data_IF_664134207202
#
_entry.id   IF_664134207202
#
_cell.length_a   1.000
_cell.length_b   1.000
_cell.length_c   1.000
_cell.angle_alpha   90.00
_cell.angle_beta   90.00
_cell.angle_gamma   90.00
#
_symmetry.space_group_name_H-M   'P 1'
#
loop_
_entity.id
_entity.type
_entity.pdbx_description
1 polymer ?
#
# COMPACT_ATOMS: atom_id res chain seq x y z
N UNK A 1 -31.95 -37.69 -22.62
CA UNK A 1 -30.70 -37.55 -21.85
C UNK A 1 -29.94 -38.41 -22.58
N UNK A 2 -28.77 -38.19 -23.28
CA UNK A 2 -28.38 -38.65 -24.26
C UNK A 2 -27.40 -39.51 -23.28
N UNK A 3 -27.12 -40.90 -23.29
CA UNK A 3 -26.42 -41.73 -22.53
C UNK A 3 -25.25 -41.42 -23.72
N UNK A 4 -23.81 -40.93 -23.02
CA UNK A 4 -22.50 -41.18 -23.68
C UNK A 4 -21.53 -42.09 -22.94
N UNK A 5 -20.98 -43.19 -23.23
CA UNK A 5 -19.69 -43.78 -22.63
C UNK A 5 -18.79 -42.31 -22.09
N UNK A 6 -17.64 -43.04 -20.83
CA UNK A 6 -16.79 -42.68 -20.03
C UNK A 6 -16.19 -42.21 -21.12
N UNK A 7 -15.31 -42.72 -22.07
CA UNK A 7 -14.62 -41.98 -22.64
C UNK A 7 -14.41 -40.92 -23.80
N UNK A 8 -16.16 -40.54 -24.14
CA UNK A 8 -16.59 -39.69 -24.90
C UNK A 8 -16.67 -40.23 -26.45
N UNK A 9 -16.47 -41.75 -26.80
CA UNK A 9 -16.36 -41.95 -28.05
C UNK A 9 -17.74 -42.75 -28.71
N UNK A 10 -18.90 -42.70 -27.86
CA UNK A 10 -19.58 -43.61 -28.02
C UNK A 10 -21.03 -42.69 -27.88
N UNK A 11 -22.14 -43.15 -28.43
CA UNK A 11 -23.17 -42.62 -27.13
C UNK A 11 -24.17 -43.53 -27.97
N UNK A 12 -25.67 -43.81 -26.90
CA UNK A 12 -26.30 -44.96 -26.69
C UNK A 12 -27.70 -44.16 -27.84
N UNK A 13 -27.84 -45.00 -28.95
CA UNK A 13 -28.87 -44.32 -29.71
C UNK A 13 -30.84 -44.94 -29.71
N UNK A 14 -30.38 -45.92 -28.01
CA UNK A 14 -31.45 -46.59 -27.94
C UNK A 14 -31.73 -48.53 -28.11
N UNK A 15 -30.70 -49.12 -29.32
CA UNK A 15 -30.30 -49.93 -29.26
C UNK A 15 -29.16 -50.61 -29.64
N UNK A 16 -28.42 -49.73 -30.09
CA UNK A 16 -26.76 -50.21 -30.02
C UNK A 16 -25.68 -48.75 -29.62
N UNK A 17 -24.71 -49.33 -29.19
CA UNK A 17 -23.23 -48.10 -29.09
C UNK A 17 -22.90 -47.49 -30.79
N UNK A 18 -23.17 -45.98 -30.97
CA UNK A 18 -22.68 -45.29 -32.29
C UNK A 18 -21.76 -44.32 -31.73
N UNK A 19 -20.58 -44.83 -32.82
CA UNK A 19 -19.87 -43.66 -32.80
C UNK A 19 -19.96 -42.05 -32.85
N UNK A 20 -19.34 -41.39 -31.98
CA UNK A 20 -19.62 -40.02 -32.38
C UNK A 20 -18.58 -39.30 -32.72
N UNK A 21 -18.98 -39.24 -34.49
CA UNK A 21 -18.48 -38.39 -35.18
C UNK A 21 -17.75 -36.61 -35.23
N UNK A 22 -16.69 -36.69 -34.89
CA UNK A 22 -16.12 -35.07 -35.17
C UNK A 22 -16.19 -34.68 -36.42
N UNK A 23 -16.86 -33.47 -36.77
CA UNK A 23 -16.91 -32.96 -37.98
C UNK A 23 -15.52 -32.59 -38.40
N UNK A 24 -15.12 -33.23 -39.55
CA UNK A 24 -14.39 -33.34 -40.14
C UNK A 24 -14.50 -33.19 -41.91
N UNK A 25 -14.99 -31.97 -42.69
CA UNK A 25 -15.78 -32.27 -43.90
C UNK A 25 -14.94 -31.89 -44.58
N UNK A 26 -14.26 -33.17 -45.80
CA UNK A 26 -13.55 -33.05 -46.83
C UNK A 26 -13.87 -33.86 -47.98
N UNK A 27 -14.04 -32.72 -48.88
CA UNK A 27 -14.93 -32.90 -50.57
C UNK A 27 -15.59 -34.33 -51.27
N UNK A 28 -16.23 -33.80 -51.96
CA UNK A 28 -16.76 -34.09 -53.21
C UNK A 28 -17.14 -33.73 -53.93
N UNK A 29 -16.45 -34.13 -55.33
CA UNK A 29 -16.29 -33.50 -56.84
C UNK A 29 -17.22 -32.80 -57.40
N UNK A 30 -17.20 -31.64 -58.25
CA UNK A 30 -18.20 -31.33 -59.01
C UNK A 30 -17.36 -30.02 -60.38
N UNK A 31 -17.41 -30.62 -61.42
CA UNK A 31 -16.68 -30.09 -62.58
C UNK A 31 -17.43 -28.91 -63.03
N UNK A 32 -17.20 -28.18 -63.18
CA UNK A 32 -17.89 -26.90 -64.05
C UNK A 32 -17.09 -25.38 -64.16
N UNK A 33 -16.78 -25.06 -65.20
CA UNK A 33 -16.08 -24.28 -66.04
C UNK A 33 -17.06 -23.18 -66.31
N UNK A 34 -17.39 -22.01 -65.37
CA UNK A 34 -17.45 -20.87 -66.20
C UNK A 34 -16.91 -19.25 -65.66
N UNK A 35 -16.46 -18.79 -66.12
CA UNK A 35 -15.34 -17.99 -66.30
C UNK A 35 -16.33 -16.26 -65.61
N UNK A 36 -15.86 -16.07 -64.15
CA UNK A 36 -17.10 -14.76 -64.00
C UNK A 36 -15.66 -13.83 -63.17
N UNK A 37 -15.53 -13.19 -63.94
CA UNK A 37 -14.37 -11.84 -63.66
C UNK A 37 -15.21 -10.36 -62.52
N UNK A 38 -14.35 -10.98 -61.20
CA UNK A 38 -14.75 -10.42 -60.16
C UNK A 38 -13.45 -9.44 -59.31
N UNK A 39 -14.22 -8.52 -58.81
CA UNK A 39 -13.80 -7.58 -58.20
C UNK A 39 -12.03 -7.51 -57.17
N UNK A 40 -10.83 -6.56 -57.31
CA UNK A 40 -9.86 -7.17 -56.45
C UNK A 40 -10.50 -6.78 -55.15
N UNK A 41 -9.64 -7.79 -54.31
CA UNK A 41 -10.11 -8.14 -52.89
C UNK A 41 -9.79 -6.88 -52.08
N UNK A 42 -10.56 -6.75 -51.23
CA UNK A 42 -10.52 -5.20 -50.47
C UNK A 42 -9.37 -6.31 -49.37
N UNK A 43 -8.17 -5.66 -48.76
CA UNK A 43 -7.74 -6.11 -47.70
C UNK A 43 -7.90 -6.43 -46.60
N UNK A 44 -8.67 -7.80 -46.16
CA UNK A 44 -8.89 -8.26 -45.06
C UNK A 44 -7.78 -8.00 -44.12
N UNK A 45 -7.91 -7.05 -43.24
CA UNK A 45 -7.41 -6.87 -41.85
C UNK A 45 -7.21 -7.92 -41.19
N UNK A 46 -5.95 -8.64 -40.80
CA UNK A 46 -5.34 -10.38 -39.98
C UNK A 46 -6.29 -9.98 -39.21
N UNK A 47 -6.94 -11.06 -39.35
CA UNK A 47 -7.80 -12.03 -38.09
C UNK A 47 -6.78 -12.23 -36.85
N UNK A 48 -6.67 -11.43 -35.33
CA UNK A 48 -5.84 -11.59 -34.58
C UNK A 48 -5.62 -13.44 -34.67
N UNK A 49 -4.32 -13.69 -35.45
CA UNK A 49 -4.09 -15.46 -35.28
C UNK A 49 -3.49 -15.60 -33.99
N UNK A 50 -3.69 -16.61 -33.55
CA UNK A 50 -3.04 -17.23 -32.31
C UNK A 50 -1.29 -16.72 -32.57
N UNK A 51 -0.90 -15.90 -31.58
CA UNK A 51 0.35 -15.30 -31.81
C UNK A 51 1.20 -16.63 -31.45
N UNK A 52 2.31 -16.97 -31.68
CA UNK A 52 3.16 -17.68 -31.44
C UNK A 52 3.46 -18.04 -30.09
N UNK A 53 3.16 -19.05 -29.59
CA UNK A 53 3.11 -19.10 -28.00
C UNK A 53 4.72 -18.65 -27.20
N UNK A 54 4.65 -17.29 -27.08
CA UNK A 54 5.77 -16.49 -26.06
C UNK A 54 6.55 -17.36 -25.20
N UNK A 55 7.54 -17.72 -25.69
CA UNK A 55 8.83 -18.11 -25.17
C UNK A 55 8.86 -17.72 -23.71
N UNK A 56 8.36 -18.10 -22.21
CA UNK A 56 8.49 -17.61 -21.14
C UNK A 56 9.86 -18.59 -20.18
N UNK A 57 11.06 -18.20 -19.86
CA UNK A 57 12.24 -19.19 -19.37
C UNK A 57 11.62 -19.72 -18.31
N UNK A 58 11.02 -19.16 -17.02
CA UNK A 58 10.64 -19.02 -16.09
C UNK A 58 9.56 -20.13 -15.96
N UNK A 59 8.85 -20.47 -17.22
CA UNK A 59 7.88 -22.08 -16.93
C UNK A 59 8.77 -22.90 -17.19
N UNK A 60 10.11 -23.33 -17.52
CA UNK A 60 10.81 -24.13 -17.92
C UNK A 60 11.73 -24.71 -17.00
N UNK A 61 12.14 -23.78 -15.75
CA UNK A 61 12.98 -23.61 -14.50
C UNK A 61 11.64 -25.05 -13.93
N UNK A 62 12.94 -25.42 -13.25
CA UNK A 62 12.46 -26.50 -12.12
C UNK A 62 12.38 -25.64 -10.78
N UNK A 63 10.92 -25.55 -10.55
CA UNK A 63 10.82 -25.23 -9.26
C UNK A 63 11.63 -25.43 -8.18
N UNK A 64 13.11 -24.70 -7.30
CA UNK A 64 13.59 -25.44 -6.79
C UNK A 64 12.58 -25.11 -5.43
N UNK A 65 12.47 -26.18 -4.33
CA UNK A 65 12.14 -25.82 -3.52
C UNK A 65 12.93 -24.63 -2.19
N UNK A 66 12.27 -23.55 -2.17
CA UNK A 66 13.02 -22.50 -2.08
C UNK A 66 13.70 -22.55 -0.37
N UNK A 67 14.62 -21.87 -0.80
CA UNK A 67 15.83 -22.29 0.66
C UNK A 67 15.32 -21.58 2.17
N UNK A 68 15.21 -22.18 3.20
CA UNK A 68 14.50 -21.67 4.55
C UNK A 68 15.77 -20.96 5.19
N UNK A 69 15.68 -19.49 5.61
CA UNK A 69 16.42 -19.13 6.42
C UNK A 69 16.29 -19.04 7.79
N UNK A 70 14.88 -19.37 8.00
CA UNK A 70 14.45 -18.89 9.35
C UNK A 70 13.84 -20.45 10.18
N UNK A 71 13.41 -19.75 11.23
CA UNK A 71 12.66 -21.09 12.09
C UNK A 71 13.73 -22.62 11.75
N UNK A 72 13.21 -23.60 12.44
CA UNK A 72 13.24 -24.69 12.93
C UNK A 72 14.23 -25.46 11.75
N UNK A 73 13.22 -24.96 10.28
CA UNK A 73 13.89 -25.42 8.88
C UNK A 73 15.38 -24.93 8.79
N UNK A 74 15.19 -23.39 8.74
CA UNK A 74 16.70 -22.68 8.03
C UNK A 74 17.45 -22.70 9.11
N UNK A 75 17.13 -23.70 10.92
CA UNK A 75 18.52 -24.21 11.59
C UNK A 75 19.10 -25.47 10.63
N UNK A 76 18.33 -26.35 10.40
CA UNK A 76 18.37 -27.83 10.20
C UNK A 76 19.07 -27.50 8.86
N UNK A 77 18.89 -26.82 8.03
CA UNK A 77 19.16 -26.31 6.59
C UNK A 77 20.79 -25.57 6.79
N UNK A 78 21.15 -25.19 7.77
CA UNK A 78 22.45 -24.71 8.05
C UNK A 78 22.88 -25.76 8.71
N UNK A 79 22.74 -26.22 9.59
CA UNK A 79 23.29 -27.44 10.03
C UNK A 79 23.91 -28.83 9.95
N UNK A 80 22.71 -28.81 8.83
CA UNK A 80 23.27 -29.95 7.21
C UNK A 80 24.20 -29.67 6.24
N UNK A 81 24.29 -28.39 6.03
CA UNK A 81 25.31 -27.94 5.44
C UNK A 81 24.75 -27.53 3.93
N UNK A 82 23.07 -27.39 4.45
CA UNK A 82 22.02 -27.60 2.84
C UNK A 82 21.64 -29.01 2.07
N UNK A 83 22.16 -29.88 3.11
CA UNK A 83 21.76 -31.26 2.52
C UNK A 83 20.03 -31.31 2.86
N UNK A 84 19.76 -31.16 3.81
CA UNK A 84 18.09 -31.09 4.75
C UNK A 84 17.19 -29.82 4.27
N UNK A 85 16.72 -29.87 3.21
CA UNK A 85 15.62 -28.80 3.13
C UNK A 85 14.32 -29.05 3.25
N UNK A 86 13.60 -28.70 4.42
CA UNK A 86 12.40 -28.61 4.88
C UNK A 86 11.33 -28.08 4.00
N UNK A 87 11.72 -27.28 2.90
CA UNK A 87 11.20 -26.27 2.68
C UNK A 87 10.85 -24.73 3.60
N UNK A 88 10.49 -24.33 3.18
CA UNK A 88 9.70 -22.55 3.94
C UNK A 88 8.51 -23.31 4.99
N UNK A 89 8.75 -23.18 6.27
CA UNK A 89 8.09 -22.90 7.67
C UNK A 89 6.47 -21.73 6.85
N UNK A 90 5.08 -22.42 7.22
CA UNK A 90 4.18 -21.45 7.20
C UNK A 90 4.44 -20.25 7.61
N UNK A 91 5.19 -19.66 8.18
CA UNK A 91 5.34 -18.44 9.08
C UNK A 91 6.56 -17.45 8.36
N UNK A 92 7.52 -18.09 7.97
CA UNK A 92 8.58 -17.50 7.08
C UNK A 92 7.49 -17.59 5.46
N UNK A 93 6.83 -18.47 4.87
CA UNK A 93 6.36 -17.89 3.62
C UNK A 93 5.39 -16.57 3.74
N UNK A 94 4.13 -16.67 5.48
CA UNK A 94 3.51 -15.88 5.30
C UNK A 94 4.94 -14.14 5.39
N UNK A 95 5.68 -14.44 5.69
CA UNK A 95 6.17 -13.15 5.64
C UNK A 95 7.15 -12.74 4.45
N UNK A 96 7.10 -13.70 3.77
CA UNK A 96 7.75 -13.46 2.27
C UNK A 96 6.77 -12.66 1.51
N UNK A 97 5.41 -13.64 1.85
CA UNK A 97 3.90 -12.80 1.08
C UNK A 97 4.39 -11.14 1.27
N UNK A 98 3.95 -10.95 2.61
CA UNK A 98 4.22 -9.64 3.49
C UNK A 98 4.96 -8.71 2.76
N UNK A 99 6.28 -9.17 2.58
CA UNK A 99 7.74 -8.71 1.67
C UNK A 99 7.48 -8.40 0.64
N UNK A 100 6.66 -9.49 -0.73
CA UNK A 100 6.84 -9.17 -2.18
C UNK A 100 5.36 -8.17 -2.34
N UNK A 101 4.46 -8.34 -1.32
CA UNK A 101 3.25 -7.34 -1.45
C UNK A 101 4.09 -6.14 -0.77
N UNK A 102 4.43 -5.66 0.02
CA UNK A 102 5.32 -4.38 0.21
C UNK A 102 5.77 -4.20 -0.41
N UNK A 103 6.62 -4.71 -1.02
CA UNK A 103 7.70 -4.38 -2.58
C UNK A 103 6.90 -3.89 -3.94
N UNK A 104 5.66 -4.02 -3.73
CA UNK A 104 5.09 -3.56 -4.93
C UNK A 104 5.10 -1.93 -5.23
N UNK A 105 5.19 -1.48 -6.42
CA UNK A 105 5.03 0.06 -6.13
C UNK A 105 3.84 0.58 -6.13
N UNK A 106 3.32 2.12 -6.06
CA UNK A 106 2.27 2.43 -5.83
C UNK A 106 1.70 2.50 -7.84
N UNK A 107 0.20 2.50 -7.61
CA UNK A 107 -0.04 2.90 -8.60
C UNK A 107 -1.39 3.55 -8.80
N UNK A 108 -0.88 4.36 -9.91
CA UNK A 108 -1.70 6.01 -10.04
C UNK A 108 -3.33 6.22 -9.43
N UNK A 109 -3.52 7.55 -8.90
CA UNK A 109 -2.84 8.26 -8.24
C UNK A 109 -2.28 8.27 -6.90
N UNK A 110 -1.05 9.38 -6.84
CA UNK A 110 -0.77 9.23 -5.64
C UNK A 110 -1.10 8.90 -4.25
N UNK A 111 -0.77 8.19 -2.83
CA UNK A 111 -1.11 7.54 -2.23
C UNK A 111 -1.27 8.69 -1.17
N UNK A 112 -2.54 9.13 -0.10
CA UNK A 112 -2.25 9.49 0.83
C UNK A 112 -2.35 8.82 2.05
N UNK A 113 -1.52 8.28 3.11
CA UNK A 113 -1.77 7.75 4.24
C UNK A 113 -1.46 8.65 5.28
N UNK A 114 -2.56 9.08 6.22
CA UNK A 114 -2.68 9.78 7.28
C UNK A 114 -2.47 9.14 8.55
N UNK A 115 -1.85 9.31 9.39
CA UNK A 115 -1.02 9.01 10.61
C UNK A 115 -1.99 9.77 11.95
N UNK A 116 -3.22 9.04 12.75
CA UNK A 116 -3.61 9.88 13.51
C UNK A 116 -3.76 9.41 14.86
N UNK A 117 -4.08 10.34 16.10
CA UNK A 117 -4.34 9.75 16.99
C UNK A 117 -5.00 10.93 18.22
N UNK A 118 -6.15 10.80 18.70
CA UNK A 118 -6.22 11.64 19.57
C UNK A 118 -5.85 12.06 20.98
N UNK A 119 -4.70 11.25 21.42
CA UNK A 119 -3.90 11.07 22.38
C UNK A 119 -2.60 11.53 21.97
N UNK A 120 -1.77 12.95 22.66
CA UNK A 120 -0.49 13.29 22.49
C UNK A 120 0.83 11.93 23.21
N UNK A 121 1.77 11.84 22.61
CA UNK A 121 2.78 11.27 22.70
C UNK A 121 3.12 9.93 23.13
N UNK A 122 1.80 8.90 22.16
CA UNK A 122 1.36 7.79 21.62
C UNK A 122 2.10 7.02 20.61
N UNK A 123 3.69 8.10 19.98
CA UNK A 123 4.42 7.81 19.01
C UNK A 123 3.76 7.94 17.29
N UNK A 124 2.76 8.36 17.15
CA UNK A 124 2.22 8.46 16.26
C UNK A 124 2.92 9.14 14.75
N UNK A 125 3.78 10.04 15.36
CA UNK A 125 4.73 11.02 14.28
C UNK A 125 5.80 10.16 14.55
N UNK A 126 6.36 9.20 15.38
CA UNK A 126 7.58 7.95 15.15
C UNK A 126 6.81 7.10 14.24
N UNK A 127 5.72 6.60 14.05
CA UNK A 127 5.15 5.52 13.38
C UNK A 127 4.67 6.25 11.92
N UNK A 128 4.84 7.18 11.86
CA UNK A 128 4.76 8.31 10.21
C UNK A 128 6.05 7.80 9.29
N UNK A 129 7.34 8.31 10.37
CA UNK A 129 8.68 8.36 9.80
C UNK A 129 9.27 6.73 9.79
N UNK A 130 8.34 5.95 10.64
CA UNK A 130 9.17 4.36 10.62
C UNK A 130 8.26 4.01 9.36
N UNK A 131 6.75 3.53 8.86
CA UNK A 131 6.28 3.39 8.09
C UNK A 131 6.48 4.36 6.39
N UNK A 132 6.92 5.30 6.27
CA UNK A 132 7.22 6.27 5.05
C UNK A 132 8.60 5.64 4.91
N UNK A 133 9.85 5.84 5.86
CA UNK A 133 11.14 4.89 6.02
C UNK A 133 10.80 3.55 5.23
N UNK A 134 9.84 2.72 6.08
CA UNK A 134 9.86 1.47 5.71
C UNK A 134 9.49 1.11 3.88
N UNK A 135 8.66 2.25 3.41
CA UNK A 135 8.21 1.88 1.94
C UNK A 135 9.36 2.57 0.90
N UNK A 136 10.30 3.79 1.61
CA UNK A 136 11.43 3.92 1.00
C UNK A 136 12.44 2.89 0.71
N UNK A 137 12.52 2.08 1.75
CA UNK A 137 13.74 0.91 1.78
C UNK A 137 13.46 -0.22 0.88
N UNK A 138 11.65 -0.21 1.01
CA UNK A 138 11.17 -1.58 0.22
C UNK A 138 10.86 -2.03 -1.28
N UNK A 139 10.67 -0.06 -1.62
CA UNK A 139 10.25 0.59 -3.03
C UNK A 139 10.86 1.37 -3.57
N UNK A 140 10.71 1.40 -4.96
CA UNK A 140 11.13 2.53 -5.96
C UNK A 140 10.45 3.91 -6.03
N UNK A 141 9.44 3.72 -5.29
CA UNK A 141 8.71 5.00 -5.04
C UNK A 141 9.06 6.39 -4.13
N UNK A 142 8.48 7.38 -4.86
CA UNK A 142 8.92 8.63 -4.12
C UNK A 142 8.19 8.81 -3.01
N UNK A 143 8.42 8.98 -1.90
CA UNK A 143 7.74 9.23 -0.25
C UNK A 143 8.26 10.31 0.14
N UNK A 144 7.27 11.01 0.38
CA UNK A 144 7.01 12.10 1.34
C UNK A 144 6.85 12.46 2.66
N UNK A 145 7.09 12.60 3.40
CA UNK A 145 6.37 12.63 5.08
C UNK A 145 6.25 14.58 5.37
N UNK A 146 5.04 14.57 5.51
CA UNK A 146 4.36 16.12 6.00
C UNK A 146 4.27 16.20 7.32
N UNK A 147 4.51 16.90 8.51
CA UNK A 147 4.03 17.19 9.46
C UNK A 147 2.34 18.35 9.31
N UNK A 148 1.46 17.66 9.44
CA UNK A 148 0.90 18.18 9.29
C UNK A 148 -0.22 18.64 10.93
N UNK A 149 0.56 19.08 12.05
CA UNK A 149 0.09 19.40 13.23
C UNK A 149 0.36 20.71 13.52
N UNK A 150 -0.77 21.24 13.83
CA UNK A 150 -0.64 23.08 14.02
C UNK A 150 -0.15 23.35 15.56
N UNK A 151 -0.15 22.54 16.39
CA UNK A 151 -0.36 22.43 17.64
C UNK A 151 1.62 22.67 18.25
N UNK A 152 1.64 20.96 17.56
CA UNK A 152 3.16 20.84 17.87
C UNK A 152 3.81 20.09 16.82
N UNK A 153 5.42 20.95 16.49
CA UNK A 153 5.66 19.83 15.44
C UNK A 153 7.23 19.10 16.36
N UNK A 154 7.30 17.94 15.44
CA UNK A 154 8.08 16.62 16.09
C UNK A 154 9.13 15.73 15.50
N UNK A 155 8.89 16.37 13.91
CA UNK A 155 9.56 15.50 13.24
C UNK A 155 11.33 16.35 12.98
N UNK A 156 11.49 17.24 13.60
CA UNK A 156 13.11 17.98 14.03
C UNK A 156 13.25 17.49 14.81
N UNK A 157 12.84 16.86 15.70
CA UNK A 157 13.43 16.18 16.85
C UNK A 157 13.75 14.77 16.29
N UNK A 158 13.71 13.73 15.39
CA UNK A 158 13.60 12.47 15.29
C UNK A 158 14.55 12.22 13.57
N UNK A 159 14.22 13.38 13.11
CA UNK A 159 15.61 13.45 11.70
C UNK A 159 16.58 14.36 11.77
N UNK A 160 17.84 14.18 10.89
CA UNK A 160 19.03 15.29 11.15
C UNK A 160 18.60 16.19 9.85
N UNK A 161 18.24 17.36 10.84
CA UNK A 161 17.95 18.44 9.87
C UNK A 161 18.96 19.25 9.04
N UNK A 162 18.88 19.20 7.50
CA UNK A 162 19.58 20.23 6.92
C UNK A 162 19.17 21.63 6.48
N UNK A 163 18.10 21.68 6.90
CA UNK A 163 18.08 23.48 7.07
C UNK A 163 16.53 23.66 8.44
N UNK A 164 16.18 24.33 8.40
CA UNK A 164 15.51 25.19 9.57
C UNK A 164 14.17 25.35 8.62
N UNK A 165 14.07 25.19 7.30
CA UNK A 165 12.82 25.80 6.78
C UNK A 165 11.50 24.70 6.57
N UNK A 166 10.26 25.46 6.84
CA UNK A 166 8.70 24.39 6.81
C UNK A 166 8.23 24.46 5.81
N UNK A 167 6.48 23.73 6.37
CA UNK A 167 5.83 24.00 5.19
C UNK A 167 5.33 25.50 4.45
N UNK A 168 5.56 26.37 5.87
CA UNK A 168 5.02 28.04 5.67
C UNK A 168 6.16 28.46 4.71
N UNK A 169 7.70 28.00 4.39
CA UNK A 169 8.33 28.64 3.56
C UNK A 169 8.20 28.10 2.53
N UNK A 170 7.46 26.89 2.35
CA UNK A 170 7.38 26.25 1.09
C UNK A 170 6.23 27.32 0.46
N UNK A 171 5.25 27.94 1.45
CA UNK A 171 4.32 28.61 1.17
C UNK A 171 4.31 29.63 0.56
N UNK A 172 5.37 31.00 1.54
CA UNK A 172 5.70 31.71 0.83
C UNK A 172 6.30 31.92 -0.36
N UNK A 173 7.20 30.68 -0.39
CA UNK A 173 8.04 30.60 -2.13
C UNK A 173 6.44 30.54 -2.93
N UNK A 174 5.81 30.36 -3.00
CA UNK A 174 4.63 30.06 -3.28
C UNK A 174 3.76 31.12 -3.51
N UNK A 175 3.41 32.33 -3.05
CA UNK A 175 3.41 33.39 -3.11
C UNK A 175 4.09 34.17 -3.46
N UNK A 176 5.55 33.91 -3.53
CA UNK A 176 6.43 34.35 -3.96
C UNK A 176 6.68 34.94 -5.84
N UNK A 177 7.34 36.15 -6.13
CA UNK A 177 7.75 36.38 -7.29
C UNK A 177 8.34 35.68 -7.93
N UNK A 178 8.89 34.40 -7.65
CA UNK A 178 9.89 32.92 -8.12
C UNK A 178 8.84 32.51 -8.83
N UNK A 179 7.69 31.55 -8.56
CA UNK A 179 6.56 30.82 -8.71
C UNK A 179 5.11 32.02 -9.67
N UNK A 180 5.05 32.22 -10.46
CA UNK A 180 3.88 32.60 -11.17
C UNK A 180 2.60 31.80 -11.12
N UNK A 181 2.56 30.58 -10.82
CA UNK A 181 1.72 29.52 -10.83
C UNK A 181 2.75 28.43 -10.02
N UNK A 182 1.53 27.34 -9.28
CA UNK A 182 2.32 25.99 -8.29
C UNK A 182 3.16 25.30 -9.19
N UNK A 183 2.45 25.36 -10.50
CA UNK A 183 2.72 24.31 -11.57
C UNK A 183 4.16 24.61 -12.25
N UNK A 184 4.51 25.55 -11.73
CA UNK A 184 5.55 26.00 -12.28
C UNK A 184 6.98 25.78 -11.23
N UNK A 185 6.51 25.46 -10.30
CA UNK A 185 6.70 24.62 -8.83
C UNK A 185 7.92 23.74 -9.39
N UNK A 186 9.04 23.35 -9.68
CA UNK A 186 9.98 22.21 -10.04
C UNK A 186 10.49 21.41 -8.76
N UNK A 187 10.98 20.49 -9.46
CA UNK A 187 11.29 19.29 -8.15
C UNK A 187 12.43 19.72 -7.34
N UNK A 188 13.52 20.55 -7.98
CA UNK A 188 14.78 21.11 -7.40
C UNK A 188 14.42 22.19 -6.29
N UNK A 189 13.50 23.17 -6.98
CA UNK A 189 13.06 24.08 -5.93
C UNK A 189 12.40 24.12 -4.92
N UNK A 190 11.45 22.84 -5.02
CA UNK A 190 10.62 21.78 -3.68
C UNK A 190 11.38 21.08 -2.84
N UNK A 191 12.72 20.86 -3.66
CA UNK A 191 14.10 20.15 -2.44
C UNK A 191 14.79 21.38 -1.74
N UNK A 192 14.42 22.64 -1.87
CA UNK A 192 15.42 23.53 -1.29
C UNK A 192 14.06 23.67 0.32
N UNK A 193 12.87 23.15 0.33
CA UNK A 193 12.24 23.05 1.54
C UNK A 193 11.93 21.80 2.02
N UNK A 194 12.21 20.47 1.78
CA UNK A 194 12.65 19.14 2.30
C UNK A 194 14.07 18.63 2.85
N UNK A 195 13.75 18.00 4.11
CA UNK A 195 15.04 17.36 4.54
C UNK A 195 14.88 15.59 3.73
N UNK A 196 15.86 15.22 3.31
CA UNK A 196 16.38 13.77 2.70
C UNK A 196 16.67 13.39 3.87
N UNK A 197 16.39 12.48 4.29
CA UNK A 197 16.47 10.78 4.65
C UNK A 197 17.43 10.03 3.87
N UNK A 198 18.80 10.08 3.69
CA UNK A 198 19.44 9.14 2.88
C UNK A 198 19.35 7.65 2.63
N UNK A 199 19.01 7.16 3.95
CA UNK A 199 19.45 5.32 3.75
C UNK A 199 17.68 4.94 3.37
N UNK A 200 16.58 5.71 3.51
CA UNK A 200 15.36 5.55 3.13
C UNK A 200 14.83 5.95 1.73
N UNK A 201 15.57 7.22 1.21
CA UNK A 201 15.40 8.08 -0.14
C UNK A 201 13.85 8.64 0.62
N UNK A 202 13.84 8.93 1.87
CA UNK A 202 12.49 10.19 2.01
C UNK A 202 12.82 10.91 2.23
N UNK A 203 11.64 11.82 1.81
CA UNK A 203 12.29 13.40 1.71
C UNK A 203 10.64 13.48 3.44
N UNK A 204 11.17 14.60 3.70
CA UNK A 204 10.82 15.04 5.17
C UNK A 204 9.68 16.83 4.74
N UNK A 205 9.38 17.11 4.87
CA UNK A 205 8.18 18.64 5.34
C UNK A 205 8.18 18.74 6.74
N UNK A 206 8.63 19.50 7.37
CA UNK A 206 8.57 20.16 8.89
C UNK A 206 7.58 20.54 9.33
N UNK A 207 6.66 21.47 10.33
CA UNK A 207 5.75 22.22 10.96
C UNK A 207 6.85 23.51 11.25
N UNK A 208 5.79 24.75 10.52
CA UNK A 208 7.06 25.74 11.52
C UNK A 208 7.29 25.56 12.90
N UNK A 209 8.55 26.29 13.59
CA UNK A 209 8.97 25.98 14.88
C UNK A 209 8.38 27.08 15.38
N UNK A 210 7.19 27.98 15.23
CA UNK A 210 6.76 29.47 15.85
C UNK A 210 5.11 28.79 15.91
N UNK A 211 4.56 28.41 17.00
CA UNK A 211 3.19 28.04 17.16
C UNK A 211 2.04 29.11 16.74
N UNK A 212 2.20 30.16 16.71
CA UNK A 212 1.65 31.26 16.10
C UNK A 212 1.63 31.05 14.29
N UNK A 213 2.59 30.53 13.79
CA UNK A 213 2.92 30.63 12.00
C UNK A 213 2.13 29.17 11.86
N UNK A 214 2.08 27.95 12.90
CA UNK A 214 1.55 26.71 12.96
C UNK A 214 0.22 27.22 12.95
N UNK A 215 -0.11 28.03 13.91
CA UNK A 215 -1.97 27.91 13.63
C UNK A 215 -3.05 28.90 12.80
N UNK A 216 -1.81 29.65 12.37
CA UNK A 216 -2.19 30.27 10.98
C UNK A 216 -2.29 29.62 9.69
N UNK A 217 -1.54 28.62 9.89
CA UNK A 217 -2.19 27.44 8.50
C UNK A 217 -3.40 26.79 8.42
N UNK A 218 -3.89 27.46 7.04
CA UNK A 218 -5.28 26.94 6.63
C UNK A 218 -5.67 25.78 5.94
N UNK A 219 -6.86 25.29 5.68
CA UNK A 219 -7.12 23.92 4.65
C UNK A 219 -6.32 24.49 3.42
N UNK A 220 -6.46 25.76 2.98
CA UNK A 220 -6.19 25.87 1.69
C UNK A 220 -4.50 26.23 1.33
N UNK A 221 -3.50 26.41 2.56
CA UNK A 221 -2.53 26.08 2.43
C UNK A 221 -2.12 24.82 2.24
N UNK A 222 -2.54 23.67 3.11
CA UNK A 222 -2.22 22.36 2.65
C UNK A 222 -3.12 22.01 1.58
N UNK A 223 -4.08 22.30 0.81
CA UNK A 223 -4.53 21.89 -0.10
C UNK A 223 -3.69 22.08 -1.45
N UNK A 224 -3.58 23.69 -1.31
CA UNK A 224 -2.02 24.02 -2.34
C UNK A 224 -1.10 23.17 -2.35
N UNK A 225 0.04 22.83 -0.83
CA UNK A 225 0.99 21.67 -0.68
C UNK A 225 1.14 20.56 -1.03
N UNK A 226 -0.69 19.97 -0.82
CA UNK A 226 -0.45 18.79 -1.27
C UNK A 226 -0.70 18.28 -3.17
N UNK A 227 -1.16 19.05 -3.72
CA UNK A 227 -1.75 19.57 -5.32
C UNK A 227 -0.26 19.93 -5.81
N UNK A 228 0.76 20.46 -5.19
CA UNK A 228 2.56 20.26 -5.39
C UNK A 228 3.11 19.14 -5.80
N UNK A 229 3.30 18.22 -4.13
CA UNK A 229 3.40 17.02 -3.23
C UNK A 229 2.93 15.94 -4.53
N UNK A 230 1.71 15.89 -5.24
CA UNK A 230 1.22 14.85 -6.13
C UNK A 230 1.72 14.68 -6.94
N UNK A 231 2.09 16.03 -7.41
CA UNK A 231 3.31 16.24 -9.29
C UNK A 231 4.60 15.04 -9.06
N UNK A 232 5.45 14.81 -7.46
CA UNK A 232 6.30 14.31 -7.45
C UNK A 232 6.64 13.34 -6.78
N UNK A 233 5.57 12.78 -6.24
CA UNK A 233 5.68 11.98 -5.12
C UNK A 233 4.51 10.89 -5.24
N UNK A 234 4.90 9.54 -5.26
CA UNK A 234 3.85 8.40 -5.47
C UNK A 234 2.65 7.86 -4.35
N UNK A 235 3.51 8.49 -3.13
CA UNK A 235 3.32 8.26 -1.44
C UNK A 235 3.07 9.77 -1.05
N UNK A 236 2.40 10.29 -0.40
CA UNK A 236 2.37 11.18 1.21
C UNK A 236 2.49 10.98 2.34
N UNK A 237 2.38 10.62 3.07
CA UNK A 237 2.39 10.23 4.81
C UNK A 237 2.35 11.56 5.58
N UNK A 238 1.05 11.93 5.87
CA UNK A 238 0.63 12.87 6.89
C UNK A 238 0.27 12.97 8.35
N UNK A 239 1.37 13.13 8.86
CA UNK A 239 1.21 13.36 10.54
C UNK A 239 0.28 13.65 11.32
N UNK A 240 -0.71 13.99 11.39
CA UNK A 240 -1.63 15.01 11.91
C UNK A 240 -1.82 15.39 13.49
N UNK A 241 -2.31 16.36 13.36
CA UNK A 241 -2.28 17.00 15.16
C UNK A 241 -3.01 15.61 15.92
N UNK A 242 -2.82 16.35 17.38
CA UNK A 242 -3.65 15.41 17.98
C UNK A 242 -5.38 15.81 18.69
N UNK A 243 -5.61 16.96 17.64
CA UNK A 243 -6.84 17.93 17.62
C UNK A 243 -7.52 17.26 16.68
N UNK A 244 -8.48 15.93 16.98
CA UNK A 244 -9.28 15.77 15.53
C UNK A 244 -10.07 16.39 14.83
N UNK A 245 -10.89 17.76 16.23
CA UNK A 245 -11.79 18.38 15.76
C UNK A 245 -11.13 19.75 14.73
N UNK A 246 -9.98 19.89 15.09
CA UNK A 246 -9.08 20.99 13.85
C UNK A 246 -9.11 20.90 12.49
N UNK A 247 -9.76 21.92 12.08
CA UNK A 247 -10.33 22.00 10.67
C UNK A 247 -9.56 21.38 9.57
N UNK A 248 -8.00 21.69 9.68
CA UNK A 248 -6.95 21.13 8.61
C UNK A 248 -6.77 19.51 8.96
N UNK A 249 -7.25 19.18 10.07
CA UNK A 249 -7.43 17.91 9.93
C UNK A 249 -8.65 16.83 9.88
N UNK A 250 -9.43 17.82 10.24
CA UNK A 250 -10.84 16.89 9.16
C UNK A 250 -11.05 17.18 8.21
N UNK A 251 -10.30 18.48 7.36
CA UNK A 251 -10.21 17.99 5.92
C UNK A 251 -9.39 16.95 5.49
N UNK A 252 -8.15 16.46 6.56
CA UNK A 252 -7.32 15.86 5.44
C UNK A 252 -8.09 14.28 5.57
N UNK A 253 -8.53 14.28 7.41
CA UNK A 253 -9.37 13.43 7.12
C UNK A 253 -10.72 12.50 6.72
N UNK A 254 -11.33 14.06 6.16
CA UNK A 254 -12.73 13.62 5.03
C UNK A 254 -12.40 13.42 3.87
N UNK A 255 -11.34 14.38 3.09
CA UNK A 255 -11.22 14.72 1.93
C UNK A 255 -9.90 14.56 1.16
N UNK A 256 -8.91 14.00 1.89
CA UNK A 256 -7.30 14.10 1.32
C UNK A 256 -6.89 12.59 1.35
N UNK A 257 -6.88 12.28 2.56
CA UNK A 257 -6.47 10.33 3.13
C UNK A 257 -7.10 9.45 2.34
N UNK A 258 -6.29 8.29 1.83
CA UNK A 258 -7.05 7.22 0.94
C UNK A 258 -6.86 6.11 1.96
N UNK A 259 -6.06 6.49 2.96
CA UNK A 259 -5.86 4.94 3.95
C UNK A 259 -5.04 6.09 5.40
N UNK A 260 -5.77 5.18 6.54
CA UNK A 260 -5.60 5.72 8.20
C UNK A 260 -4.97 4.68 8.87
N UNK A 261 -4.06 5.28 9.36
CA UNK A 261 -3.43 4.78 10.75
C UNK A 261 -3.61 5.18 11.68
N UNK A 262 -4.31 4.56 12.58
CA UNK A 262 -4.91 5.32 14.19
C UNK A 262 -3.63 4.54 14.96
N UNK A 263 -3.15 5.26 15.82
CA UNK A 263 -1.64 4.99 16.83
C UNK A 263 -2.56 5.15 18.10
N UNK A 264 -3.21 3.79 18.55
CA UNK A 264 -3.57 3.61 20.00
C UNK A 264 -2.22 3.06 21.01
N UNK A 265 -2.02 3.69 22.00
CA UNK A 265 -1.12 3.02 23.36
C UNK A 265 -1.89 1.83 23.72
N UNK A 266 -1.09 0.83 24.32
CA UNK A 266 -1.43 -0.03 24.68
C UNK A 266 -2.05 0.14 26.67
N UNK A 267 -3.15 1.28 26.47
CA UNK A 267 -3.53 1.74 27.29
C UNK A 267 -5.26 1.96 27.34
N UNK A 268 -5.90 2.07 28.50
CA UNK A 268 -7.46 2.02 28.73
C UNK A 268 -7.78 3.35 27.93
N UNK A 269 -7.48 4.41 28.81
CA UNK A 269 -7.60 5.87 27.69
C UNK A 269 -7.50 5.67 26.83
N UNK A 270 -5.77 4.93 26.11
CA UNK A 270 -5.60 5.51 25.09
C UNK A 270 -6.38 4.73 24.00
N UNK A 271 -7.12 3.54 24.25
CA UNK A 271 -8.19 2.52 23.39
C UNK A 271 -8.93 3.73 23.34
N UNK A 272 -9.90 4.29 24.44
CA UNK A 272 -11.14 4.72 24.69
C UNK A 272 -10.95 6.27 23.60
N UNK A 273 -10.13 6.71 23.48
CA UNK A 273 -9.10 8.09 22.55
C UNK A 273 -8.83 7.41 21.09
N UNK A 274 -8.45 6.17 20.91
CA UNK A 274 -8.41 5.41 19.42
C UNK A 274 -9.67 5.20 18.91
N UNK A 275 -10.58 4.64 19.53
CA UNK A 275 -12.17 4.27 19.37
C UNK A 275 -12.66 5.55 18.75
N UNK A 276 -12.42 6.80 19.85
CA UNK A 276 -12.96 8.18 19.23
C UNK A 276 -12.24 9.11 18.09
N UNK A 277 -11.31 8.16 17.74
CA UNK A 277 -10.59 8.42 16.27
C UNK A 277 -11.07 7.23 15.64
N UNK A 278 -11.73 6.56 15.44
CA UNK A 278 -12.55 5.77 14.27
C UNK A 278 -13.89 6.42 14.28
N UNK A 279 -14.53 6.59 15.18
CA UNK A 279 -15.81 7.14 15.70
C UNK A 279 -15.98 8.62 14.55
N UNK A 280 -15.16 9.56 15.09
CA UNK A 280 -15.34 10.83 14.50
C UNK A 280 -15.04 10.74 12.95
N UNK A 281 -14.36 9.39 12.02
CA UNK A 281 -14.25 9.31 10.42
C UNK A 281 -15.28 7.81 10.23
N UNK A 282 -15.71 7.34 11.11
CA UNK A 282 -17.20 6.60 10.80
C UNK A 282 -18.31 7.75 10.58
N UNK A 283 -18.40 8.87 11.14
CA UNK A 283 -19.42 9.86 10.89
C UNK A 283 -19.44 10.22 9.65
N UNK A 284 -17.79 10.64 9.08
CA UNK A 284 -17.78 11.65 7.95
C UNK A 284 -17.79 10.80 6.56
N UNK A 285 -16.94 9.57 7.17
CA UNK A 285 -16.76 8.63 5.78
C UNK A 285 -17.87 7.15 5.65
N UNK A 286 -18.26 6.51 6.71
CA UNK A 286 -18.82 5.50 6.98
C UNK A 286 -18.10 4.27 7.37
N UNK A 287 -18.40 3.44 8.08
CA UNK A 287 -18.29 2.26 8.85
C UNK A 287 -17.38 1.30 7.68
N UNK A 288 -17.85 1.55 6.45
CA UNK A 288 -17.18 0.54 5.62
C UNK A 288 -16.15 1.10 4.92
N UNK A 289 -15.72 2.49 4.89
CA UNK A 289 -14.90 2.84 4.50
C UNK A 289 -13.80 2.26 5.62
N UNK A 290 -13.55 2.39 6.68
CA UNK A 290 -12.57 2.25 7.73
C UNK A 290 -12.66 0.71 7.18
N UNK A 291 -13.33 0.01 7.56
CA UNK A 291 -13.31 -1.98 7.27
C UNK A 291 -12.36 -1.65 5.91
N UNK A 292 -12.36 -1.28 5.08
CA UNK A 292 -11.45 -1.41 4.09
C UNK A 292 -10.36 -0.59 4.01
N UNK A 293 -9.92 0.45 4.35
CA UNK A 293 -8.91 1.38 4.13
C UNK A 293 -7.80 2.09 5.90
N UNK A 294 -8.74 1.56 7.20
CA UNK A 294 -8.24 2.04 8.32
C UNK A 294 -7.49 0.70 9.13
N UNK A 295 -6.67 1.16 9.62
CA UNK A 295 -5.40 0.68 10.16
C UNK A 295 -5.32 0.87 11.41
N UNK A 296 -5.54 0.27 12.50
CA UNK A 296 -5.25 0.15 13.69
C UNK A 296 -4.15 -0.64 14.15
N UNK A 297 -3.15 0.67 14.95
CA UNK A 297 -1.62 -0.04 15.80
C UNK A 297 -1.69 0.42 17.05
N UNK A 298 -1.59 -0.60 18.31
CA UNK A 298 -1.98 -1.35 18.89
C UNK A 298 -0.45 -0.96 19.48
N UNK A 299 0.51 -0.03 20.07
CA UNK A 299 1.75 0.52 20.08
C UNK A 299 2.21 0.43 21.80
N UNK A 300 3.57 -0.08 21.51
CA UNK A 300 4.30 -0.10 22.73
C UNK A 300 3.95 -1.25 23.47
N UNK A 301 3.25 -2.22 23.15
CA UNK A 301 3.36 -3.29 23.69
C UNK A 301 4.17 -3.82 24.63
N UNK A 302 4.25 -4.78 26.03
CA UNK A 302 5.38 -5.47 26.44
C UNK A 302 4.47 -6.24 26.93
N UNK A 303 5.34 -7.22 27.61
CA UNK A 303 5.10 -8.30 28.44
C UNK A 303 3.79 -8.31 29.87
N UNK A 304 3.85 -7.52 30.18
CA UNK A 304 3.25 -7.28 31.29
C UNK A 304 2.27 -5.87 31.32
N UNK A 305 1.60 -5.67 30.45
CA UNK A 305 0.54 -4.78 29.94
C UNK A 305 -0.50 -5.36 30.55
N UNK A 306 -0.87 -4.18 31.74
CA UNK A 306 -2.27 -4.98 32.48
C UNK A 306 -3.73 -4.60 31.67
N UNK A 307 -3.63 -4.03 30.38
CA UNK A 307 -4.77 -4.19 29.73
C UNK A 307 -4.70 -5.13 29.02
N UNK A 308 -6.12 -5.90 28.56
CA UNK A 308 -6.64 -6.24 27.70
C UNK A 308 -5.97 -6.09 26.44
N UNK A 309 -4.95 -6.22 25.95
CA UNK A 309 -4.50 -6.26 24.29
C UNK A 309 -5.56 -7.14 23.42
N UNK A 310 -5.42 -8.53 23.68
CA UNK A 310 -6.55 -9.08 23.00
C UNK A 310 -7.98 -8.69 22.52
N UNK A 311 -8.31 -8.52 23.67
CA UNK A 311 -9.74 -7.90 23.70
C UNK A 311 -9.99 -6.19 22.89
N UNK A 312 -8.87 -5.31 23.14
CA UNK A 312 -8.86 -4.38 21.76
C UNK A 312 -8.58 -5.00 20.71
N UNK A 313 -7.53 -5.31 20.91
CA UNK A 313 -7.58 -6.17 19.13
C UNK A 313 -9.11 -6.43 18.32
N UNK A 314 -9.91 -7.00 19.33
CA UNK A 314 -10.70 -7.64 18.76
C UNK A 314 -12.04 -6.53 18.88
N UNK A 315 -11.89 -5.50 19.36
CA UNK A 315 -12.65 -4.31 19.46
C UNK A 315 -12.05 -3.75 17.64
N UNK A 316 -11.37 -3.19 18.08
CA UNK A 316 -10.77 -2.68 16.65
C UNK A 316 -10.88 -3.04 15.41
N UNK A 317 -10.61 -4.64 15.08
CA UNK A 317 -10.88 -5.46 14.35
C UNK A 317 -12.46 -5.51 14.03
N UNK A 318 -13.27 -5.06 14.36
CA UNK A 318 -14.68 -4.62 14.01
C UNK A 318 -15.07 -3.33 12.82
N UNK A 319 -14.06 -2.50 13.61
CA UNK A 319 -13.56 -1.14 12.82
C UNK A 319 -12.86 -1.22 11.71
N UNK A 320 -11.67 -1.74 11.88
CA UNK A 320 -11.00 -1.19 10.84
C UNK A 320 -10.50 -2.57 10.02
N UNK A 321 -10.04 -2.35 8.85
CA UNK A 321 -9.57 -3.82 8.08
C UNK A 321 -8.50 -4.36 8.50
N UNK A 322 -7.56 -4.30 9.52
CA UNK A 322 -6.61 -5.07 10.00
C UNK A 322 -6.21 -3.97 11.45
N UNK A 323 -6.12 -4.75 12.56
CA UNK A 323 -5.34 -4.46 14.04
C UNK A 323 -4.06 -5.06 13.99
N UNK A 324 -3.23 -4.22 14.32
CA UNK A 324 -1.95 -4.78 14.84
C UNK A 324 -1.36 -4.52 15.93
N UNK A 325 -0.45 -5.27 16.50
CA UNK A 325 0.47 -4.82 17.77
C UNK A 325 1.55 -4.27 17.11
N UNK A 326 2.99 -3.33 17.82
CA UNK A 326 3.66 -3.22 17.62
C UNK A 326 4.71 -3.22 19.53
N UNK A 327 5.33 -4.34 19.25
CA UNK A 327 5.99 -4.28 20.68
C UNK A 327 6.99 -3.13 20.65
N UNK A 328 7.25 -3.11 22.05
CA UNK A 328 7.90 -1.84 22.71
C UNK A 328 9.50 -1.64 22.35
N UNK A 329 9.72 -1.18 20.80
CA UNK A 329 11.06 -1.15 20.38
C UNK A 329 12.17 -0.17 21.33
N UNK A 330 13.11 -0.86 21.71
CA UNK A 330 14.31 0.12 22.46
C UNK A 330 14.74 1.33 22.10
N UNK A 331 15.14 1.73 21.13
CA UNK A 331 15.67 2.65 20.35
C UNK A 331 14.53 3.85 19.74
N UNK A 332 13.43 3.16 20.07
CA UNK A 332 11.88 4.16 19.54
C UNK A 332 11.60 4.45 20.96
N UNK A 333 11.73 3.87 22.19
CA UNK A 333 11.27 3.94 23.47
C UNK A 333 12.39 5.44 24.05
N UNK A 334 13.79 5.19 23.57
CA UNK A 334 14.83 6.28 23.88
C UNK A 334 14.18 7.81 23.55
N UNK A 335 14.24 7.60 22.22
CA UNK A 335 14.15 8.79 21.30
C UNK A 335 15.41 9.18 20.78
N UNK A 336 14.57 11.16 20.26
CA UNK A 336 15.89 11.45 19.30
C UNK A 336 16.18 11.09 17.68
N UNK A 337 16.85 11.46 17.10
CA UNK A 337 17.07 11.25 16.17
C UNK A 337 17.34 9.31 15.96
N UNK A 338 16.48 9.06 14.68
CA UNK A 338 15.93 7.69 14.06
C UNK A 338 16.91 7.32 13.12
N UNK A 339 17.35 6.33 13.48
CA UNK A 339 18.42 5.59 12.84
C UNK A 339 17.64 4.27 12.60
N UNK A 340 17.85 3.77 11.16
CA UNK A 340 16.69 2.57 10.81
C UNK A 340 17.74 1.11 11.13
N UNK A 341 18.87 0.93 11.55
CA UNK A 341 19.80 0.16 11.89
C UNK A 341 19.92 -0.78 13.13
N UNK A 342 19.30 0.46 14.14
CA UNK A 342 19.00 0.38 15.51
C UNK A 342 17.49 -0.41 15.90
N UNK A 343 16.48 -0.09 14.50
CA UNK A 343 15.52 -0.81 14.86
C UNK A 343 15.42 -2.55 14.88
N UNK A 344 14.75 -2.81 15.92
CA UNK A 344 14.48 -4.29 16.51
C UNK A 344 14.11 -5.05 15.09
N UNK A 345 14.85 -6.42 14.98
CA UNK A 345 14.46 -7.30 14.11
C UNK A 345 12.42 -7.25 14.11
N UNK A 346 12.12 -7.48 15.65
CA UNK A 346 10.69 -7.54 15.73
C UNK A 346 9.54 -6.89 14.94
N UNK A 347 10.15 -5.08 15.22
CA UNK A 347 9.39 -3.85 15.20
C UNK A 347 9.93 -3.76 13.39
N UNK A 348 10.38 -4.04 12.92
CA UNK A 348 10.80 -4.00 11.39
C UNK A 348 9.90 -4.95 11.18
N UNK A 349 9.62 -6.26 11.65
CA UNK A 349 8.91 -7.17 10.85
C UNK A 349 7.39 -6.94 11.21
N UNK A 350 7.28 -6.59 12.16
CA UNK A 350 5.44 -5.51 12.60
C UNK A 350 5.36 -4.41 11.45
N UNK A 351 6.22 -3.66 11.34
CA UNK A 351 6.19 -2.37 10.25
C UNK A 351 5.72 -2.87 8.94
N UNK A 352 6.34 -4.07 8.40
CA UNK A 352 6.26 -4.91 7.01
C UNK A 352 4.58 -4.98 6.97
N UNK A 353 4.06 -5.81 7.96
CA UNK A 353 2.78 -6.22 8.10
C UNK A 353 1.86 -4.75 7.89
N UNK A 354 2.07 -3.76 8.67
CA UNK A 354 1.28 -1.92 8.32
C UNK A 354 1.75 -1.42 7.17
N UNK A 355 2.91 -1.85 6.21
CA UNK A 355 2.92 -1.12 4.82
C UNK A 355 2.00 -2.45 3.69
N UNK A 356 2.04 -3.56 4.24
CA UNK A 356 1.61 -4.70 3.38
C UNK A 356 -0.30 -4.14 3.32
N UNK A 357 -1.01 -4.09 5.06
CA UNK A 357 -1.84 -3.02 5.13
C UNK A 357 -1.29 -1.94 4.26
N UNK A 358 -2.29 -0.41 4.42
CA UNK A 358 -2.13 0.55 4.25
C UNK A 358 -1.89 0.39 2.13
N UNK A 359 -1.73 -0.67 2.17
CA UNK A 359 -2.04 -0.89 0.39
C UNK A 359 -3.43 -0.43 0.14
N UNK A 360 -4.04 0.14 -0.70
CA UNK A 360 -5.76 0.01 -1.55
C UNK A 360 -5.37 -1.59 -2.52
N UNK A 361 -6.10 -2.32 -2.06
CA UNK A 361 -6.61 -3.30 -2.63
C UNK A 361 -6.99 -2.31 -4.03
N UNK A 362 -6.78 -2.42 -4.79
CA UNK A 362 -7.04 -1.66 -6.54
C UNK A 362 -7.92 -2.83 -6.59
N UNK A 363 -9.52 -2.99 -6.64
CA UNK A 363 -10.34 -3.58 -7.46
C UNK A 363 -10.08 -3.26 -8.52
N UNK A 364 -9.53 -4.28 -9.94
CA UNK A 364 -9.49 -4.19 -11.10
C UNK A 364 -11.16 -4.22 -11.54
N UNK A 365 -11.18 -2.76 -11.57
CA UNK A 365 -12.51 -2.75 -12.38
C UNK A 365 -13.02 -3.89 -13.22
N UNK A 366 -13.08 -5.17 -13.62
CA UNK A 366 -13.83 -6.13 -14.71
C UNK A 366 -14.41 -5.19 -15.66
N UNK A 367 -13.63 -4.86 -16.74
CA UNK A 367 -14.84 -4.54 -17.62
C UNK A 367 -15.85 -5.31 -18.11
N UNK A 368 -17.17 -5.13 -16.78
CA UNK A 368 -18.83 -5.32 -17.67
C UNK A 368 -19.81 -4.38 -17.27
N UNK A 369 -19.20 -3.48 -18.22
CA UNK A 369 -20.58 -2.80 -19.26
C UNK A 369 -20.39 -2.41 -20.13
N UNK A 370 -20.22 -3.27 -21.16
CA UNK A 370 -20.70 -3.27 -22.35
C UNK A 370 -21.45 -4.29 -22.91
N UNK A 371 -22.47 -3.62 -23.07
CA UNK A 371 -23.90 -4.30 -23.67
C UNK A 371 -24.30 -3.49 -23.92
N UNK A 372 -24.50 -3.29 -25.46
CA UNK A 372 -25.41 -2.10 -25.68
C UNK A 372 -26.98 -1.98 -25.44
N UNK A 373 -27.76 -0.88 -26.01
CA UNK A 373 -29.20 -0.64 -26.53
C UNK A 373 -29.72 -1.96 -26.86
#
# INVERSE_FOLDING_TARGET
MRLISADRKWWWNGQSWQPLEDDVSEASAGAGTATSEALPPVPVPPSPSAAAPTFVPRRYDKSAVPTPARGVSGRLYRLSGGRVNLGLSAAEQRHLDHLDAARTPAVNPPLHVAVASAKGGVGKSTMALLLASRIGLLRTDRIIAVECNPHHGTFRSRIPMRHDRSIKDLIDFLDGPEVERDTDLTLPMLHRFTTNVPESRLEVITAPTDPKIRQALGIDDYRRVFRVLERYFDIVVLDLGTGLLDETTKYILEKVCDQLVVVAPAELDGAELGAFTLEFVADTRGVDWLRERAVVVINRVVKDTQVDVPGMETYFRAWARVCLRISQDAHLKTGGIFDWNRISREANEEIVIIDHACRVRQRFCSSRSQRCC
#
